data_IF_533587346206
#
_entry.id   IF_533587346206
#
_cell.length_a   1.000
_cell.length_b   1.000
_cell.length_c   1.000
_cell.angle_alpha   90.00
_cell.angle_beta   90.00
_cell.angle_gamma   90.00
#
_symmetry.space_group_name_H-M   'P 1'
#
loop_
_entity.id
_entity.type
_entity.pdbx_description
1 polymer ?
#
# COMPACT_ATOMS: atom_id res chain seq x y z
N UNK A 1 -13.27 58.46 57.03
CA UNK A 1 -14.05 57.05 57.23
C UNK A 1 -13.87 56.31 56.86
N UNK A 2 -13.85 55.09 57.78
CA UNK A 2 -12.95 53.73 57.11
C UNK A 2 -13.60 52.69 56.25
N UNK A 3 -12.44 51.88 55.98
CA UNK A 3 -12.70 50.35 55.67
C UNK A 3 -12.92 49.91 54.34
N UNK A 4 -11.99 49.16 53.81
CA UNK A 4 -11.82 47.66 54.28
C UNK A 4 -10.77 47.49 52.79
N UNK A 5 -9.69 46.75 53.77
CA UNK A 5 -8.56 45.52 52.70
C UNK A 5 -9.42 44.58 52.35
N UNK A 6 -9.53 43.89 51.14
CA UNK A 6 -9.87 42.84 51.15
C UNK A 6 -8.23 41.66 50.54
N UNK A 7 -7.69 40.61 50.95
CA UNK A 7 -6.93 40.05 50.33
C UNK A 7 -7.41 38.48 49.14
N UNK A 8 -6.66 39.06 47.97
CA UNK A 8 -7.00 37.41 47.44
C UNK A 8 -5.92 37.24 46.53
N UNK A 9 -4.79 35.80 46.85
CA UNK A 9 -4.23 35.39 46.99
C UNK A 9 -4.17 35.19 45.05
N UNK A 10 -3.55 35.68 44.10
CA UNK A 10 -3.23 35.34 42.51
C UNK A 10 -2.21 34.36 42.90
N UNK A 11 -2.87 32.86 42.94
CA UNK A 11 -2.00 31.80 42.73
C UNK A 11 -2.05 31.71 40.65
N UNK A 12 -0.46 31.11 40.93
CA UNK A 12 0.03 31.43 39.06
C UNK A 12 -1.03 30.28 38.36
N UNK A 13 -1.25 30.42 37.04
CA UNK A 13 -1.46 29.38 36.42
C UNK A 13 -0.42 29.51 35.36
N UNK A 14 0.89 29.08 35.09
CA UNK A 14 1.58 28.86 34.22
C UNK A 14 0.92 28.45 32.95
N UNK A 15 0.15 29.09 32.12
CA UNK A 15 -0.44 28.17 30.54
C UNK A 15 0.42 27.93 30.14
N UNK A 16 1.48 26.72 30.06
CA UNK A 16 1.96 26.09 29.06
C UNK A 16 1.32 26.12 27.45
N UNK A 17 1.79 26.97 26.48
CA UNK A 17 1.29 26.94 25.18
C UNK A 17 1.56 25.97 24.25
N UNK A 18 1.23 24.53 24.85
CA UNK A 18 1.56 23.24 24.04
C UNK A 18 1.75 23.50 22.21
N UNK A 19 2.95 23.29 21.75
CA UNK A 19 2.90 23.79 20.23
C UNK A 19 2.14 23.13 19.44
N UNK A 20 1.07 23.00 18.75
CA UNK A 20 0.57 22.86 17.85
C UNK A 20 1.47 22.14 16.71
N UNK A 21 1.57 20.82 16.95
CA UNK A 21 3.11 19.74 16.01
C UNK A 21 1.66 19.79 14.30
N UNK A 22 2.91 20.21 13.26
CA UNK A 22 1.93 20.44 12.09
C UNK A 22 1.48 18.78 12.05
N UNK A 23 0.23 18.98 11.41
CA UNK A 23 0.28 17.70 11.08
C UNK A 23 0.63 17.15 9.88
N UNK A 24 1.14 15.84 9.82
CA UNK A 24 1.88 15.35 8.49
C UNK A 24 0.80 15.03 7.69
N UNK A 25 1.19 16.10 6.73
CA UNK A 25 0.43 15.61 5.68
C UNK A 25 1.51 14.93 4.62
N UNK A 26 0.47 13.74 4.20
CA UNK A 26 1.27 12.59 3.23
C UNK A 26 1.79 13.07 2.26
N UNK A 27 2.67 14.49 2.24
CA UNK A 27 3.74 14.75 0.65
C UNK A 27 4.97 13.75 1.06
N UNK A 28 4.55 12.55 0.26
CA UNK A 28 5.93 12.13 -0.01
C UNK A 28 7.28 13.48 -0.78
N UNK A 29 7.99 13.32 -0.37
CA UNK A 29 9.18 14.03 -0.75
C UNK A 29 8.94 14.34 -2.57
N UNK A 30 9.04 14.81 -3.39
CA UNK A 30 9.38 15.74 -4.10
C UNK A 30 10.25 14.82 -5.39
N UNK A 31 10.26 13.62 -5.47
CA UNK A 31 11.12 12.69 -5.79
C UNK A 31 9.70 12.56 -7.46
N UNK A 32 10.45 12.88 -8.77
CA UNK A 32 9.62 12.97 -9.77
C UNK A 32 9.19 11.64 -9.78
N UNK A 33 7.71 11.91 -9.56
CA UNK A 33 6.64 10.19 -9.75
C UNK A 33 6.96 9.14 -11.06
N UNK A 34 6.95 7.93 -10.78
CA UNK A 34 7.15 7.38 -11.69
C UNK A 34 5.93 7.17 -12.77
N UNK A 35 6.46 6.73 -13.68
CA UNK A 35 5.53 6.57 -15.02
C UNK A 35 5.30 4.61 -15.22
N UNK A 36 4.26 4.43 -15.66
CA UNK A 36 4.26 3.06 -15.67
C UNK A 36 4.35 2.90 -17.92
N UNK A 37 4.50 1.97 -18.24
CA UNK A 37 4.70 1.56 -20.02
C UNK A 37 3.68 2.19 -20.20
N UNK A 38 2.27 2.55 -20.00
CA UNK A 38 0.91 2.92 -20.46
C UNK A 38 0.92 4.47 -20.30
N UNK A 39 1.57 4.90 -19.58
CA UNK A 39 1.73 6.59 -19.41
C UNK A 39 1.30 7.27 -20.63
N UNK A 40 1.59 7.32 -21.89
CA UNK A 40 1.38 7.81 -23.02
C UNK A 40 -0.08 8.01 -23.34
N UNK A 41 -0.47 6.26 -23.33
CA UNK A 41 -1.41 5.96 -23.61
C UNK A 41 -2.55 6.51 -22.42
N UNK A 42 -2.53 6.07 -21.51
CA UNK A 42 -3.32 6.93 -20.83
C UNK A 42 -3.83 8.88 -20.99
N UNK A 43 -2.83 9.69 -21.50
CA UNK A 43 -2.80 10.91 -21.80
C UNK A 43 -3.64 11.21 -22.87
N UNK A 44 -3.35 9.82 -24.14
CA UNK A 44 -3.79 10.21 -25.12
C UNK A 44 -5.51 9.57 -25.32
N UNK A 45 -5.70 8.91 -24.15
CA UNK A 45 -6.97 8.82 -23.80
C UNK A 45 -7.78 9.33 -22.77
N UNK A 46 -7.40 10.84 -22.28
CA UNK A 46 -8.20 11.62 -21.58
C UNK A 46 -7.57 11.20 -20.34
N UNK A 47 -7.13 10.05 -19.48
CA UNK A 47 -6.80 10.01 -17.93
C UNK A 47 -6.36 11.33 -17.51
N UNK A 48 -7.05 11.11 -16.51
CA UNK A 48 -6.52 12.09 -15.49
C UNK A 48 -5.61 11.62 -14.32
N UNK A 49 -4.52 11.94 -14.57
CA UNK A 49 -3.32 11.47 -13.61
C UNK A 49 -3.39 11.71 -12.00
N UNK A 50 -2.67 10.98 -11.69
CA UNK A 50 -2.37 11.08 -10.14
C UNK A 50 -1.51 10.98 -9.89
N UNK A 51 -0.90 11.24 -8.41
CA UNK A 51 -0.04 10.41 -7.70
C UNK A 51 -0.56 9.00 -6.67
N UNK A 52 0.02 7.97 -6.77
CA UNK A 52 -0.63 6.94 -6.51
C UNK A 52 0.32 6.08 -5.90
N UNK A 53 1.00 5.66 -4.60
CA UNK A 53 2.15 5.23 -4.49
C UNK A 53 3.69 5.18 -4.71
N UNK A 54 3.95 6.55 -5.25
CA UNK A 54 4.76 6.83 -5.92
C UNK A 54 4.90 6.88 -7.77
N UNK A 55 3.92 6.64 -8.06
CA UNK A 55 3.38 6.31 -9.26
C UNK A 55 2.50 7.82 -10.17
N UNK A 56 2.55 7.85 -11.29
CA UNK A 56 1.39 8.71 -11.83
C UNK A 56 0.45 7.63 -12.57
N UNK A 57 -0.69 7.55 -12.12
CA UNK A 57 -1.44 6.43 -12.55
C UNK A 57 -3.14 7.20 -13.14
N UNK A 58 -4.34 7.18 -13.85
CA UNK A 58 -5.56 7.46 -13.80
C UNK A 58 -6.08 7.34 -12.60
N UNK A 59 -6.93 8.36 -11.81
CA UNK A 59 -8.01 8.35 -11.13
C UNK A 59 -8.88 7.89 -12.08
N UNK A 60 -9.85 8.31 -13.55
CA UNK A 60 -10.69 8.52 -14.39
C UNK A 60 -9.93 8.93 -15.94
N UNK A 61 -10.74 8.31 -16.48
CA UNK A 61 -10.73 9.06 -18.01
C UNK A 61 -12.14 10.39 -18.13
N UNK A 62 -12.97 9.73 -19.26
CA UNK A 62 -14.11 10.76 -19.59
C UNK A 62 -15.09 10.54 -18.49
N UNK A 63 -15.53 8.88 -18.58
CA UNK A 63 -16.70 8.89 -17.68
C UNK A 63 -16.52 8.86 -16.37
N UNK A 64 -17.52 8.96 -15.74
CA UNK A 64 -17.56 9.38 -14.17
C UNK A 64 -16.88 7.76 -13.47
N UNK A 65 -16.51 7.73 -12.49
CA UNK A 65 -16.26 6.44 -11.72
C UNK A 65 -17.25 5.47 -11.56
N UNK A 66 -18.67 6.13 -11.74
CA UNK A 66 -19.72 5.27 -10.87
C UNK A 66 -19.89 4.79 -12.61
N UNK A 67 -19.85 5.46 -13.70
CA UNK A 67 -20.60 4.57 -14.75
C UNK A 67 -19.20 3.53 -15.25
N UNK A 68 -18.31 4.22 -15.11
CA UNK A 68 -16.61 3.09 -15.16
C UNK A 68 -16.81 1.43 -14.01
N UNK A 69 -17.54 2.36 -13.09
CA UNK A 69 -17.98 1.15 -12.36
C UNK A 69 -18.69 -0.09 -12.41
N UNK A 70 -19.74 0.44 -13.18
CA UNK A 70 -21.09 -0.10 -14.14
C UNK A 70 -20.58 -1.02 -15.27
N UNK A 71 -19.71 -0.11 -16.22
CA UNK A 71 -19.43 -0.32 -17.25
C UNK A 71 -18.74 -2.12 -16.87
N UNK A 72 -17.63 -2.40 -16.02
CA UNK A 72 -17.00 -3.14 -15.54
C UNK A 72 -17.74 -4.41 -14.79
N UNK A 73 -18.75 -4.29 -14.61
CA UNK A 73 -19.83 -5.29 -14.19
C UNK A 73 -20.83 -5.71 -14.93
N UNK A 74 -20.84 -4.63 -16.12
CA UNK A 74 -21.95 -4.97 -17.64
C UNK A 74 -21.22 -5.93 -18.54
N UNK A 75 -20.33 -5.23 -18.97
CA UNK A 75 -19.42 -5.25 -19.91
C UNK A 75 -17.92 -5.87 -19.03
N UNK A 76 -16.44 -5.20 -19.21
CA UNK A 76 -15.53 -5.21 -19.38
C UNK A 76 -14.81 -4.28 -19.60
N UNK A 77 -13.54 -3.85 -18.66
CA UNK A 77 -13.01 -3.28 -18.46
C UNK A 77 -11.66 -2.91 -18.20
N UNK A 78 -10.48 -2.10 -19.08
CA UNK A 78 -8.79 -2.32 -18.78
C UNK A 78 -8.35 -1.51 -17.63
N UNK A 79 -7.54 -1.73 -16.97
CA UNK A 79 -6.76 -1.33 -15.70
C UNK A 79 -5.27 -1.75 -15.93
N UNK A 80 -4.67 -0.65 -15.67
CA UNK A 80 -3.30 -0.16 -15.36
C UNK A 80 -2.66 -0.34 -14.08
N UNK A 81 -2.21 -2.55 -13.90
CA UNK A 81 -1.77 -2.43 -12.60
C UNK A 81 -0.01 -3.17 -12.52
N UNK A 82 0.21 -2.30 -13.58
CA UNK A 82 1.87 -2.54 -13.86
C UNK A 82 2.73 -1.83 -12.77
N UNK A 83 2.32 -1.36 -12.29
CA UNK A 83 2.85 -0.36 -11.01
C UNK A 83 3.00 -1.48 -9.56
N UNK A 84 2.51 -2.20 -9.54
CA UNK A 84 2.30 -3.64 -8.90
C UNK A 84 3.85 -4.58 -8.87
N UNK A 85 4.18 -4.78 -7.57
CA UNK A 85 5.76 -5.46 -8.10
C UNK A 85 5.24 -7.06 -8.42
N UNK A 86 6.40 -7.33 -9.07
CA UNK A 86 5.75 -8.75 -9.38
C UNK A 86 6.99 -9.82 -9.84
N UNK A 87 7.34 -10.74 -8.92
CA UNK A 87 8.25 -11.29 -8.41
C UNK A 87 8.11 -12.90 -8.49
N UNK A 88 9.51 -13.42 -8.81
CA UNK A 88 9.57 -14.88 -9.29
C UNK A 88 10.44 -15.65 -8.13
N UNK A 89 10.57 -16.87 -7.86
CA UNK A 89 11.16 -17.76 -7.04
C UNK A 89 11.26 -19.11 -7.29
N UNK A 90 12.66 -18.89 -7.54
CA UNK A 90 13.22 -20.31 -8.08
C UNK A 90 13.74 -20.90 -7.08
N UNK A 91 14.12 -22.34 -7.13
CA UNK A 91 15.05 -23.31 -6.35
C UNK A 91 13.67 -24.17 -5.41
N UNK A 92 14.96 -25.24 -5.09
CA UNK A 92 13.80 -26.61 -4.28
C UNK A 92 12.95 -25.91 -3.17
N UNK A 93 13.79 -25.45 -2.09
CA UNK A 93 13.06 -24.65 -1.56
C UNK A 93 11.98 -23.70 -1.15
N UNK A 94 11.85 -23.31 -2.42
CA UNK A 94 10.57 -22.13 -3.20
C UNK A 94 9.55 -22.45 -2.27
N UNK A 95 9.00 -23.46 -2.24
CA UNK A 95 8.07 -23.65 -1.02
C UNK A 95 8.06 -22.91 0.81
N UNK A 96 8.99 -24.00 0.88
CA UNK A 96 9.25 -23.84 2.07
C UNK A 96 9.28 -22.37 2.92
N UNK A 97 10.47 -21.69 1.70
CA UNK A 97 10.69 -20.17 2.13
C UNK A 97 9.22 -19.60 1.78
N UNK A 98 8.25 -19.86 1.11
CA UNK A 98 7.42 -18.80 0.90
C UNK A 98 6.17 -19.47 2.35
N UNK A 99 6.44 -20.68 2.60
CA UNK A 99 5.44 -20.82 3.65
C UNK A 99 6.05 -20.05 5.21
N UNK A 100 7.44 -19.51 5.38
CA UNK A 100 7.95 -19.21 6.22
C UNK A 100 7.60 -17.71 6.48
N UNK A 101 6.60 -16.98 5.66
CA UNK A 101 6.56 -15.76 5.48
C UNK A 101 5.41 -15.37 5.07
N UNK A 102 4.17 -16.67 4.94
CA UNK A 102 2.32 -16.23 4.31
C UNK A 102 2.17 -17.07 5.00
N UNK A 103 0.53 -17.28 5.39
CA UNK A 103 -0.37 -17.78 6.43
C UNK A 103 -0.71 -18.99 5.26
N UNK A 104 -0.58 -19.18 3.95
CA UNK A 104 -1.43 -20.20 2.91
C UNK A 104 -0.63 -21.18 2.94
N UNK A 105 -1.37 -22.60 2.78
CA UNK A 105 -0.98 -23.73 2.33
C UNK A 105 -0.21 -23.91 1.12
N UNK A 106 1.22 -23.80 0.71
CA UNK A 106 1.63 -23.59 -1.24
C UNK A 106 2.12 -24.41 -1.45
N UNK A 107 2.19 -25.93 -0.64
CA UNK A 107 2.69 -27.20 -0.80
C UNK A 107 1.58 -27.53 -1.49
N UNK A 108 0.27 -27.36 -1.16
CA UNK A 108 -0.73 -27.69 -1.76
C UNK A 108 -1.13 -27.20 -3.23
N UNK A 109 -0.90 -26.33 -3.35
CA UNK A 109 -0.93 -25.45 -4.89
C UNK A 109 -0.68 -26.16 -6.30
N UNK A 110 -1.59 -26.80 -6.57
CA UNK A 110 -1.34 -27.74 -8.34
C UNK A 110 -0.66 -26.65 -9.00
N UNK A 111 -0.33 -27.15 -9.94
CA UNK A 111 0.38 -26.29 -11.49
C UNK A 111 -0.62 -25.47 -12.42
N UNK A 112 0.03 -23.46 -11.81
CA UNK A 112 -1.02 -22.79 -12.29
C UNK A 112 -2.16 -22.58 -11.78
N UNK A 113 -1.74 -22.79 -10.25
CA UNK A 113 -3.43 -22.78 -9.37
C UNK A 113 -2.40 -21.52 -8.57
N UNK A 114 -2.98 -20.31 -7.99
CA UNK A 114 -2.85 -19.76 -7.15
C UNK A 114 -3.82 -19.39 -6.05
N UNK A 115 -3.36 -18.86 -5.13
CA UNK A 115 -4.31 -18.58 -3.81
C UNK A 115 -3.68 -16.84 -3.28
N UNK A 116 -4.49 -16.36 -2.77
CA UNK A 116 -4.29 -14.84 -1.98
C UNK A 116 -3.67 -15.45 -0.85
N UNK A 117 -2.83 -14.98 0.41
CA UNK A 117 -2.06 -14.88 1.06
C UNK A 117 -1.65 -13.97 2.21
N UNK A 118 -1.34 -13.41 2.89
CA UNK A 118 -0.60 -12.45 3.71
C UNK A 118 0.80 -12.27 4.14
N UNK A 119 1.36 -11.79 3.71
CA UNK A 119 2.78 -11.69 5.09
C UNK A 119 2.74 -10.85 6.24
N UNK A 120 3.03 -11.83 7.34
CA UNK A 120 2.20 -11.35 8.35
C UNK A 120 3.87 -11.10 9.22
N UNK A 121 4.00 -10.32 9.98
CA UNK A 121 5.31 -10.14 11.37
C UNK A 121 4.89 -11.17 12.19
N UNK A 122 6.03 -11.32 13.09
CA UNK A 122 5.95 -11.95 14.52
C UNK A 122 4.76 -12.14 15.64
N UNK A 123 3.91 -10.49 15.30
CA UNK A 123 2.92 -10.04 16.44
C UNK A 123 1.76 -10.76 15.67
N UNK A 124 1.67 -11.19 14.47
CA UNK A 124 0.45 -11.82 13.52
C UNK A 124 -0.07 -10.04 13.01
N UNK A 125 0.06 -9.31 12.80
CA UNK A 125 -0.03 -8.24 12.34
C UNK A 125 0.29 -8.14 10.97
N UNK A 126 -0.88 -7.99 9.94
CA UNK A 126 -0.37 -8.22 7.99
C UNK A 126 0.37 -6.60 7.65
N UNK A 127 1.65 -7.30 6.77
CA UNK A 127 2.62 -6.59 6.67
C UNK A 127 1.89 -5.91 4.95
N UNK A 128 1.71 -7.12 3.87
CA UNK A 128 1.02 -6.65 3.08
C UNK A 128 0.41 -8.11 2.41
N UNK A 129 -0.71 -8.08 1.37
CA UNK A 129 -1.49 -9.13 0.66
C UNK A 129 -1.05 -9.59 -0.85
N UNK A 130 -0.90 -10.97 -1.12
CA UNK A 130 -0.82 -11.21 -2.07
C UNK A 130 -1.46 -12.26 -2.83
N UNK A 131 -1.05 -11.90 -3.92
CA UNK A 131 -1.27 -13.46 -4.91
C UNK A 131 -0.38 -14.54 -5.36
N UNK A 132 -0.09 -15.26 -4.58
CA UNK A 132 0.93 -16.27 -5.11
C UNK A 132 0.12 -17.73 -5.77
N UNK A 133 1.38 -17.95 -6.98
CA UNK A 133 0.67 -19.05 -8.03
C UNK A 133 2.07 -19.69 -8.07
N UNK A 134 1.33 -20.90 -8.48
CA UNK A 134 2.63 -22.06 -8.97
C UNK A 134 2.65 -22.19 -10.06
N UNK A 135 4.00 -21.34 -10.85
CA UNK A 135 4.04 -21.58 -12.61
C UNK A 135 4.44 -22.73 -13.36
N UNK A 136 3.89 -23.41 -13.73
CA UNK A 136 3.95 -24.63 -14.67
C UNK A 136 4.97 -25.85 -13.47
N UNK A 137 4.69 -25.79 -12.35
CA UNK A 137 5.48 -26.63 -10.87
C UNK A 137 6.95 -25.77 -10.85
N UNK A 138 7.31 -25.22 -11.95
CA UNK A 138 8.67 -24.89 -11.52
C UNK A 138 9.59 -23.82 -10.46
N UNK A 139 8.41 -22.96 -10.61
CA UNK A 139 8.25 -21.32 -9.87
C UNK A 139 7.02 -20.74 -9.06
N UNK A 140 7.44 -20.67 -8.30
CA UNK A 140 6.57 -19.27 -7.37
C UNK A 140 6.55 -17.85 -8.29
N UNK A 141 5.18 -17.36 -8.76
CA UNK A 141 5.18 -16.19 -8.66
C UNK A 141 3.81 -15.26 -8.15
N UNK A 142 4.04 -14.52 -7.35
CA UNK A 142 3.48 -13.42 -7.16
C UNK A 142 3.54 -12.01 -7.22
N UNK A 143 2.21 -10.96 -6.18
CA UNK A 143 2.09 -9.71 -6.98
C UNK A 143 2.06 -9.49 -5.41
N UNK A 144 2.42 -8.49 -5.11
CA UNK A 144 2.67 -7.02 -4.36
C UNK A 144 2.16 -5.98 -4.36
N UNK A 145 1.37 -5.23 -3.34
CA UNK A 145 0.68 -3.98 -3.83
C UNK A 145 0.85 -2.98 -4.46
N UNK A 146 2.14 -2.72 -3.09
CA UNK A 146 2.99 -1.90 -2.98
C UNK A 146 4.61 -1.96 -2.69
N UNK A 147 5.62 -0.85 -3.22
CA UNK A 147 6.88 -1.07 -2.82
C UNK A 147 7.33 -1.52 -1.80
N UNK A 148 7.82 -3.02 -1.90
CA UNK A 148 8.70 -4.00 -1.06
C UNK A 148 10.00 -2.83 -0.46
N UNK A 149 9.47 -2.48 0.43
CA UNK A 149 10.50 -2.25 1.64
C UNK A 149 11.28 -3.71 1.13
N UNK A 150 12.80 -3.50 1.57
CA UNK A 150 12.97 -4.93 1.17
C UNK A 150 12.51 -5.22 2.73
N UNK A 151 12.08 -6.78 2.40
CA UNK A 151 11.29 -7.85 2.90
C UNK A 151 12.27 -7.97 4.52
N UNK A 152 11.88 -7.38 5.59
CA UNK A 152 12.93 -8.23 6.41
C UNK A 152 13.07 -9.63 6.65
N UNK A 153 14.20 -9.76 6.19
CA UNK A 153 14.91 -11.29 5.82
C UNK A 153 14.71 -11.89 7.36
N UNK A 154 14.28 -13.58 7.48
CA UNK A 154 15.22 -13.47 8.85
C UNK A 154 16.03 -13.76 8.97
N UNK A 155 15.87 -12.88 10.41
CA UNK A 155 17.19 -12.58 11.42
C UNK A 155 18.18 -11.36 10.90
N UNK A 156 17.31 -10.17 10.54
CA UNK A 156 17.44 -8.65 10.23
C UNK A 156 16.53 -8.08 11.74
N UNK A 157 16.86 -7.34 12.34
CA UNK A 157 16.42 -6.59 14.08
C UNK A 157 17.60 -5.80 13.67
#
# INVERSE_FOLDING_TARGET
>A
MQRAASAAAHLGFRGQALSLVPGRGLSGTQDALRRTPLYDFHLAHGGKLVAFAGWRLPVQYRDSHVHSHLHTRRHCSLFDVSHMLQTKIHGRDRVKLMESLVVGDIAELRPNQGTLSLFTNEAGGILDDLIVTLGNASHLLWFTSHECKPLPLPGQH
#
